data_IF_748413055409
#
_entry.id   IF_748413055409
#
_cell.length_a   1.000
_cell.length_b   1.000
_cell.length_c   1.000
_cell.angle_alpha   90.00
_cell.angle_beta   90.00
_cell.angle_gamma   90.00
#
_symmetry.space_group_name_H-M   'P 1'
#
loop_
_entity.id
_entity.type
_entity.pdbx_description
1 polymer ?
#
# COMPACT_ATOMS: atom_id res chain seq x y z
N UNK A 1 -46.72 73.84 33.09
CA UNK A 1 -46.54 72.59 34.01
C UNK A 1 -45.40 72.08 32.96
N UNK A 2 -44.12 71.53 33.56
CA UNK A 2 -44.23 69.95 34.37
C UNK A 2 -43.58 69.18 32.86
N UNK A 3 -42.46 68.60 33.20
CA UNK A 3 -41.41 68.13 34.06
C UNK A 3 -40.09 68.04 33.19
N UNK A 4 -39.43 68.59 33.46
CA UNK A 4 -38.09 67.62 33.70
C UNK A 4 -37.16 66.84 32.22
N UNK A 5 -35.87 67.51 32.17
CA UNK A 5 -34.74 66.82 32.65
C UNK A 5 -34.55 65.25 32.95
N UNK A 6 -33.74 64.84 32.08
CA UNK A 6 -32.59 63.86 32.93
C UNK A 6 -31.63 63.06 32.07
N UNK A 7 -31.10 63.45 31.47
CA UNK A 7 -29.58 62.57 31.07
C UNK A 7 -29.33 62.22 32.09
N UNK A 8 -28.93 61.10 32.35
CA UNK A 8 -28.19 60.39 33.78
C UNK A 8 -26.85 59.55 32.64
N UNK A 9 -25.38 60.04 32.88
CA UNK A 9 -24.40 58.77 32.67
C UNK A 9 -24.06 58.51 34.38
N UNK A 10 -23.77 57.26 34.37
CA UNK A 10 -22.87 57.02 35.08
C UNK A 10 -22.63 55.31 34.55
N UNK A 11 -21.80 54.96 33.96
CA UNK A 11 -20.35 54.60 34.23
C UNK A 11 -20.34 53.63 35.09
N UNK A 12 -20.11 52.33 35.48
CA UNK A 12 -19.27 51.42 35.93
C UNK A 12 -19.78 50.04 35.63
N UNK A 13 -19.42 49.19 34.96
CA UNK A 13 -18.77 47.85 34.67
C UNK A 13 -18.20 46.93 33.92
N UNK A 14 -17.06 47.96 34.01
CA UNK A 14 -15.42 47.03 33.27
C UNK A 14 -14.82 46.85 33.97
N UNK A 15 -14.53 46.05 34.86
CA UNK A 15 -13.39 45.30 35.99
C UNK A 15 -14.19 44.35 37.02
N UNK A 16 -14.52 43.10 36.71
CA UNK A 16 -14.91 41.86 37.46
C UNK A 16 -15.44 40.82 36.51
N UNK A 17 -14.85 40.03 35.70
CA UNK A 17 -14.76 38.72 36.03
C UNK A 17 -13.22 38.19 35.72
N UNK A 18 -11.98 38.97 35.23
CA UNK A 18 -11.15 38.01 34.31
C UNK A 18 -9.88 37.47 35.31
N UNK A 19 -10.58 37.09 36.48
CA UNK A 19 -9.87 36.91 37.53
C UNK A 19 -9.62 35.17 37.94
N UNK A 20 -10.07 34.17 37.15
CA UNK A 20 -10.81 32.70 37.80
C UNK A 20 -9.82 31.39 36.81
N UNK A 21 -9.40 32.11 35.86
CA UNK A 21 -9.03 31.58 35.04
C UNK A 21 -7.46 30.95 34.33
N UNK A 22 -6.38 31.19 35.71
CA UNK A 22 -5.44 30.35 35.87
C UNK A 22 -5.37 29.82 37.23
N UNK A 23 -5.08 28.86 37.37
CA UNK A 23 -4.68 27.78 38.70
C UNK A 23 -3.34 28.48 38.43
N UNK A 24 -2.75 28.65 39.07
CA UNK A 24 -1.48 29.12 39.68
C UNK A 24 -0.46 27.53 39.22
N UNK A 25 0.14 27.83 38.56
CA UNK A 25 1.22 27.02 38.31
C UNK A 25 2.39 26.46 39.34
N UNK A 26 1.89 25.67 40.74
CA UNK A 26 2.55 25.41 41.05
C UNK A 26 4.04 24.55 41.10
N UNK A 27 5.19 24.58 40.98
CA UNK A 27 6.31 23.69 40.42
C UNK A 27 6.23 22.61 41.17
N UNK A 28 5.66 22.48 41.67
CA UNK A 28 6.15 20.72 42.70
C UNK A 28 4.82 19.81 42.11
N UNK A 29 3.63 19.96 40.87
CA UNK A 29 2.52 19.73 40.38
C UNK A 29 3.29 18.60 39.48
N UNK A 30 4.60 18.63 38.61
CA UNK A 30 5.37 18.18 37.89
C UNK A 30 5.63 16.85 38.03
N UNK A 31 5.87 16.12 39.34
CA UNK A 31 6.24 15.00 40.00
C UNK A 31 5.28 13.87 39.32
N UNK A 32 5.43 12.98 38.62
CA UNK A 32 4.99 11.95 38.55
C UNK A 32 3.42 11.43 38.14
N UNK A 33 3.54 12.03 36.75
CA UNK A 33 2.56 11.64 35.42
C UNK A 33 3.40 10.51 34.52
N UNK A 34 3.61 9.11 35.19
CA UNK A 34 4.02 8.00 34.53
C UNK A 34 3.03 7.95 33.34
N UNK A 35 3.32 8.58 32.09
CA UNK A 35 2.86 8.03 30.67
C UNK A 35 3.39 6.62 30.36
N UNK A 36 2.74 5.62 30.30
CA UNK A 36 2.62 4.52 29.74
C UNK A 36 3.17 4.55 28.38
N UNK A 37 4.49 4.15 28.54
CA UNK A 37 5.34 4.32 27.08
C UNK A 37 4.12 3.88 25.82
N UNK A 38 3.96 4.59 25.23
CA UNK A 38 2.78 4.13 23.97
C UNK A 38 3.19 2.99 22.99
N UNK A 39 2.19 1.78 22.80
CA UNK A 39 2.57 0.54 22.40
C UNK A 39 3.59 0.91 21.78
N UNK A 40 4.60 -0.18 20.91
CA UNK A 40 5.47 0.23 19.69
C UNK A 40 4.23 0.78 18.46
N UNK A 41 4.91 1.31 17.90
CA UNK A 41 3.86 1.44 16.58
C UNK A 41 3.36 0.28 15.59
N UNK A 42 1.94 -0.12 15.91
CA UNK A 42 1.47 -0.80 14.62
C UNK A 42 2.29 -0.47 13.24
N UNK A 43 2.64 -1.61 12.45
CA UNK A 43 3.33 -1.80 11.59
C UNK A 43 2.22 -2.04 10.53
N UNK A 44 1.51 -0.92 9.97
CA UNK A 44 0.93 -1.70 8.36
C UNK A 44 0.77 -0.51 8.04
N UNK A 45 1.52 0.29 7.28
CA UNK A 45 0.49 1.80 6.04
C UNK A 45 0.64 0.51 4.79
N UNK A 46 -0.16 0.78 3.82
CA UNK A 46 -0.86 2.15 3.94
C UNK A 46 -2.75 1.78 4.56
N UNK A 47 -3.15 2.15 5.05
CA UNK A 47 -4.45 2.36 5.52
C UNK A 47 -5.49 2.75 4.80
N UNK A 48 -5.89 1.83 3.58
CA UNK A 48 -7.21 2.36 2.82
C UNK A 48 -7.93 1.20 3.09
N UNK A 49 -8.89 1.82 4.00
CA UNK A 49 -9.96 1.06 5.24
C UNK A 49 -11.00 0.07 4.23
N UNK A 50 -9.81 -1.31 3.94
CA UNK A 50 -10.30 -2.73 3.52
C UNK A 50 -9.93 -3.03 2.33
N UNK A 51 -8.55 -3.78 2.57
CA UNK A 51 -7.89 -4.09 1.12
C UNK A 51 -9.40 -5.23 0.57
N UNK A 52 -9.49 -5.54 -0.68
CA UNK A 52 -10.07 -6.16 -1.72
C UNK A 52 -9.77 -7.75 -0.90
N UNK A 53 -10.66 -8.20 0.12
CA UNK A 53 -11.05 -9.59 0.38
C UNK A 53 -10.83 -10.37 -0.66
N UNK A 54 -10.76 -10.47 -2.28
CA UNK A 54 -10.21 -11.78 -2.83
C UNK A 54 -9.29 -11.56 -2.76
N UNK A 55 -8.33 -10.94 -3.09
CA UNK A 55 -7.24 -10.61 -3.26
C UNK A 55 -6.48 -11.56 -2.44
N UNK A 56 -6.67 -11.34 -1.38
CA UNK A 56 -6.09 -12.02 0.42
C UNK A 56 -6.75 -13.42 0.27
N UNK A 57 -7.80 -13.95 0.00
CA UNK A 57 -8.07 -14.90 0.01
C UNK A 57 -7.41 -15.78 -1.23
N UNK A 58 -7.29 -15.29 -2.27
CA UNK A 58 -6.83 -15.83 -3.62
C UNK A 58 -5.14 -16.42 -2.99
N UNK A 59 -4.22 -15.08 -2.42
CA UNK A 59 -3.14 -15.18 -2.32
C UNK A 59 -2.55 -16.62 -1.22
N UNK A 60 -3.79 -16.89 -0.28
CA UNK A 60 -3.66 -17.57 0.61
C UNK A 60 -3.72 -18.98 0.26
N UNK A 61 -4.77 -18.94 -0.27
CA UNK A 61 -5.65 -20.03 -0.88
C UNK A 61 -4.91 -20.83 -1.70
N UNK A 62 -4.68 -20.24 -2.93
CA UNK A 62 -3.89 -20.58 -3.85
C UNK A 62 -2.12 -20.94 -4.22
N UNK A 63 -1.80 -19.71 -3.45
CA UNK A 63 -0.64 -19.45 -3.65
C UNK A 63 0.29 -19.68 -2.20
N UNK A 64 -0.27 -20.00 -1.04
CA UNK A 64 -0.12 -19.74 0.22
C UNK A 64 0.73 -18.99 0.45
N UNK A 65 0.34 -17.37 0.30
CA UNK A 65 1.28 -16.00 0.47
C UNK A 65 -0.30 -15.76 1.66
N UNK A 66 0.68 -15.48 2.82
CA UNK A 66 -0.07 -14.96 4.21
C UNK A 66 1.00 -13.93 4.73
N UNK A 67 2.39 -13.52 4.78
CA UNK A 67 3.25 -12.71 5.31
C UNK A 67 2.98 -11.20 4.60
N UNK A 68 2.63 -11.45 3.14
CA UNK A 68 2.83 -10.18 2.47
C UNK A 68 2.02 -8.76 3.18
N UNK A 69 2.18 -7.56 2.94
CA UNK A 69 1.33 -6.51 2.91
C UNK A 69 0.54 -5.90 1.57
N UNK A 70 -0.53 -5.62 2.11
CA UNK A 70 -1.23 -5.48 0.65
C UNK A 70 -1.90 -4.10 0.85
N UNK A 71 -1.95 -3.18 -0.78
CA UNK A 71 -2.35 -2.07 -0.90
C UNK A 71 -3.39 -2.01 -1.78
N UNK A 72 -4.21 -2.66 -2.08
CA UNK A 72 -5.62 -3.27 -2.98
C UNK A 72 -6.88 -2.84 -2.56
N UNK A 73 -6.85 -1.73 -2.19
CA UNK A 73 -8.36 -1.36 -1.61
C UNK A 73 -9.62 -1.54 -2.83
N UNK A 74 -10.80 -2.03 -2.16
CA UNK A 74 -11.77 -2.82 -3.13
C UNK A 74 -12.62 -1.26 -4.12
N UNK A 75 -12.48 -0.24 -3.42
CA UNK A 75 -12.79 0.75 -4.38
C UNK A 75 -12.13 0.91 -5.58
N UNK A 76 -10.57 1.11 -5.71
CA UNK A 76 -9.86 1.01 -6.75
C UNK A 76 -10.06 -0.59 -7.73
N UNK A 77 -10.26 -1.43 -7.55
CA UNK A 77 -10.49 -2.62 -7.93
C UNK A 77 -11.60 -2.23 -8.58
N UNK A 78 -13.01 -2.04 -7.89
CA UNK A 78 -14.40 -1.55 -8.72
C UNK A 78 -14.10 -0.25 -9.61
N UNK A 79 -13.40 1.06 -9.31
CA UNK A 79 -13.32 1.59 -10.38
C UNK A 79 -12.63 1.34 -11.87
N UNK A 80 -11.33 0.61 -11.52
CA UNK A 80 -10.70 -0.01 -12.98
C UNK A 80 -11.50 -0.80 -13.41
N UNK A 81 -12.63 -1.70 -12.72
CA UNK A 81 -13.44 -2.65 -13.28
C UNK A 81 -14.70 -2.11 -14.23
N UNK A 82 -15.08 -0.86 -13.48
CA UNK A 82 -15.83 -0.10 -14.13
C UNK A 82 -15.31 0.70 -15.54
N UNK A 83 -14.24 1.33 -15.33
CA UNK A 83 -14.08 2.14 -16.26
C UNK A 83 -13.10 1.81 -16.90
N UNK A 84 -12.90 0.37 -17.31
CA UNK A 84 -11.72 0.10 -18.57
C UNK A 84 -12.26 -0.83 -19.15
N UNK A 85 -12.03 -1.59 -20.19
CA UNK A 85 -12.76 -2.59 -21.13
C UNK A 85 -11.68 -3.49 -20.74
N UNK A 86 -12.44 -4.50 -19.57
CA UNK A 86 -11.93 -5.92 -19.05
C UNK A 86 -12.58 -7.01 -19.78
N UNK A 87 -11.46 -7.85 -20.10
CA UNK A 87 -12.17 -9.53 -21.09
C UNK A 87 -12.19 -10.29 -19.47
N UNK A 88 -11.52 -9.92 -18.32
CA UNK A 88 -11.83 -10.53 -17.35
C UNK A 88 -11.53 -10.03 -15.56
N UNK A 89 -11.89 -10.53 -14.59
CA UNK A 89 -11.76 -9.45 -13.76
C UNK A 89 -10.70 -9.65 -12.85
N UNK A 90 -10.55 -8.88 -11.84
CA UNK A 90 -9.25 -8.14 -11.49
C UNK A 90 -8.53 -10.02 -10.59
N UNK A 91 -9.59 -10.70 -9.90
CA UNK A 91 -8.65 -11.87 -9.42
C UNK A 91 -8.28 -12.81 -10.64
N UNK A 92 -8.81 -12.61 -11.72
CA UNK A 92 -8.14 -13.68 -12.58
C UNK A 92 -6.54 -12.72 -13.36
N UNK A 93 -6.55 -12.11 -13.11
CA UNK A 93 -5.44 -10.85 -13.53
C UNK A 93 -4.34 -10.92 -12.75
N UNK A 94 -4.69 -11.18 -11.21
CA UNK A 94 -3.74 -11.11 -10.27
C UNK A 94 -3.09 -12.56 -10.03
N UNK A 95 -3.87 -13.83 -10.57
CA UNK A 95 -3.64 -15.14 -10.66
C UNK A 95 -2.54 -15.04 -12.30
N UNK A 96 -2.61 -14.25 -12.71
CA UNK A 96 -2.18 -14.48 -14.27
C UNK A 96 -0.97 -13.71 -13.82
N UNK A 97 -0.27 -12.74 -13.13
CA UNK A 97 0.34 -11.94 -12.56
C UNK A 97 1.18 -12.93 -11.69
N UNK A 98 0.85 -13.48 -11.04
CA UNK A 98 1.40 -14.26 -9.54
C UNK A 98 2.25 -15.33 -10.52
N UNK A 99 1.32 -16.15 -11.46
CA UNK A 99 1.65 -17.41 -11.94
C UNK A 99 3.03 -16.82 -12.91
N UNK A 100 2.97 -15.40 -13.77
CA UNK A 100 4.06 -15.34 -14.15
C UNK A 100 5.48 -14.70 -13.50
N UNK A 101 4.96 -14.11 -12.62
CA UNK A 101 6.16 -13.69 -11.69
C UNK A 101 7.00 -14.90 -11.20
N UNK A 102 6.12 -16.14 -10.77
CA UNK A 102 6.71 -17.33 -10.30
C UNK A 102 7.33 -18.44 -11.27
N UNK A 103 6.85 -18.08 -12.73
CA UNK A 103 7.15 -19.09 -13.53
C UNK A 103 8.04 -18.37 -15.05
N UNK A 104 7.66 -17.44 -14.68
CA UNK A 104 8.75 -16.04 -16.09
C UNK A 104 10.07 -15.97 -16.07
N UNK A 105 11.04 -16.51 -16.17
CA UNK A 105 12.31 -16.01 -16.39
C UNK A 105 12.92 -15.62 -17.45
N UNK A 106 12.44 -15.26 -18.40
CA UNK A 106 12.22 -15.02 -20.03
C UNK A 106 13.09 -13.01 -19.86
N UNK A 107 12.47 -12.44 -18.83
CA UNK A 107 12.91 -11.48 -18.37
C UNK A 107 13.84 -10.95 -17.42
N UNK A 108 15.15 -10.83 -17.84
CA UNK A 108 16.46 -10.73 -17.07
C UNK A 108 15.95 -10.17 -15.41
N UNK A 109 15.58 -8.85 -15.75
CA UNK A 109 15.21 -8.15 -14.16
C UNK A 109 13.77 -9.11 -13.17
N UNK A 110 13.26 -10.08 -13.82
CA UNK A 110 11.98 -10.52 -13.32
C UNK A 110 12.71 -10.93 -11.75
N UNK A 111 11.91 -11.27 -11.00
CA UNK A 111 12.26 -11.89 -9.28
C UNK A 111 12.85 -12.88 -9.80
N UNK A 112 12.26 -13.89 -10.22
CA UNK A 112 12.57 -16.01 -10.70
C UNK A 112 13.93 -15.61 -11.74
N UNK A 113 14.13 -14.57 -12.61
CA UNK A 113 15.50 -14.77 -13.33
C UNK A 113 16.71 -14.13 -11.92
N UNK A 114 16.41 -13.24 -11.05
CA UNK A 114 17.18 -13.09 -10.03
C UNK A 114 17.75 -14.33 -9.12
N UNK A 115 16.17 -14.50 -8.95
CA UNK A 115 16.22 -15.90 -8.06
C UNK A 115 17.59 -16.94 -8.64
N UNK A 116 17.28 -17.37 -10.02
CA UNK A 116 17.97 -18.38 -10.57
C UNK A 116 19.69 -17.75 -10.92
N UNK A 117 19.42 -16.55 -10.65
CA UNK A 117 21.25 -15.94 -10.67
C UNK A 117 21.80 -15.82 -9.36
N UNK A 118 20.93 -15.89 -8.31
CA UNK A 118 21.62 -16.22 -7.09
C UNK A 118 21.87 -17.55 -6.55
N UNK A 119 21.13 -18.44 -7.59
CA UNK A 119 21.53 -20.08 -7.70
C UNK A 119 22.44 -20.26 -7.86
N UNK A 120 23.41 -19.65 -8.82
CA UNK A 120 24.11 -19.63 -9.72
C UNK A 120 24.05 -20.23 -10.87
N UNK A 121 22.77 -20.12 -11.44
CA UNK A 121 22.30 -21.31 -12.95
C UNK A 121 22.90 -20.03 -13.94
N UNK A 122 23.61 -20.25 -14.79
CA UNK A 122 24.61 -19.33 -15.32
C UNK A 122 23.72 -19.90 -17.14
N UNK A 123 23.05 -20.74 -17.03
CA UNK A 123 22.46 -21.70 -18.77
C UNK A 123 21.65 -21.66 -18.37
N UNK A 124 20.90 -22.36 -19.18
CA UNK A 124 19.09 -22.70 -19.12
C UNK A 124 19.08 -23.47 -18.34
N UNK A 125 18.28 -22.76 -17.27
CA UNK A 125 17.81 -23.52 -15.96
C UNK A 125 17.09 -24.96 -16.05
N UNK A 126 17.16 -26.07 -15.20
CA UNK A 126 16.41 -27.45 -14.94
C UNK A 126 15.28 -27.14 -14.69
N UNK A 127 14.13 -28.62 -14.41
CA UNK A 127 13.36 -28.51 -13.54
C UNK A 127 13.47 -27.96 -12.29
N UNK A 128 14.35 -29.19 -11.61
CA UNK A 128 14.67 -28.20 -9.73
C UNK A 128 15.33 -27.25 -9.73
N UNK A 129 16.03 -26.27 -10.69
CA UNK A 129 16.19 -24.97 -10.07
C UNK A 129 15.61 -24.08 -10.51
N UNK A 130 14.33 -24.18 -11.24
CA UNK A 130 13.06 -23.65 -11.41
C UNK A 130 12.23 -23.73 -10.49
N UNK A 131 12.10 -24.77 -9.52
CA UNK A 131 11.45 -25.49 -8.75
C UNK A 131 12.27 -24.46 -7.10
N UNK A 132 13.36 -24.44 -7.20
CA UNK A 132 13.95 -23.40 -6.58
C UNK A 132 13.85 -22.88 -5.70
N UNK A 133 13.66 -21.65 -7.50
CA UNK A 133 13.77 -20.51 -7.70
C UNK A 133 12.73 -19.87 -7.36
N UNK A 134 11.49 -20.82 -7.61
CA UNK A 134 10.09 -20.57 -7.17
C UNK A 134 10.21 -20.29 -5.75
N UNK A 135 10.44 -21.61 -5.42
CA UNK A 135 10.78 -21.08 -3.80
C UNK A 135 10.93 -20.15 -3.12
N UNK A 136 12.34 -20.09 -3.23
CA UNK A 136 12.55 -18.77 -3.15
C UNK A 136 12.27 -17.42 -3.09
N UNK A 137 11.62 -17.14 -4.65
CA UNK A 137 10.72 -15.84 -4.91
C UNK A 137 9.06 -15.92 -3.96
N UNK A 138 8.41 -17.28 -3.33
CA UNK A 138 7.66 -17.66 -2.56
C UNK A 138 7.84 -17.29 -1.06
N UNK A 139 9.06 -17.38 -0.75
CA UNK A 139 9.75 -17.27 0.96
C UNK A 139 9.38 -15.80 0.41
N UNK A 140 10.29 -14.67 -0.42
CA UNK A 140 10.07 -13.72 -0.28
C UNK A 140 8.64 -12.75 -0.31
N UNK A 141 8.04 -13.80 -0.74
CA UNK A 141 6.37 -12.79 -1.15
C UNK A 141 5.91 -13.00 0.35
N UNK A 142 6.26 -14.03 1.17
CA UNK A 142 5.67 -14.36 2.88
C UNK A 142 6.73 -13.60 4.00
N UNK A 143 7.66 -12.62 3.71
CA UNK A 143 8.44 -11.93 4.05
C UNK A 143 7.97 -10.53 4.33
N UNK A 144 7.32 -9.74 5.26
CA UNK A 144 6.59 -8.93 6.38
C UNK A 144 7.50 -7.58 5.69
N UNK A 145 8.40 -7.32 5.24
CA UNK A 145 9.06 -6.36 3.76
C UNK A 145 8.28 -6.58 2.68
N UNK A 146 7.60 -7.45 2.32
CA UNK A 146 7.61 -7.44 0.99
C UNK A 146 6.09 -6.78 0.83
N UNK A 147 5.45 -6.09 0.12
CA UNK A 147 4.20 -5.40 -0.64
C UNK A 147 3.76 -5.41 -2.22
N UNK A 148 2.68 -5.46 -1.89
CA UNK A 148 1.50 -6.07 -3.54
C UNK A 148 0.77 -5.02 -2.98
N UNK A 149 0.86 -3.81 -4.38
CA UNK A 149 -0.04 -2.81 -4.97
C UNK A 149 -1.02 -2.95 -6.06
N UNK A 150 -2.44 -2.71 -6.48
CA UNK A 150 -2.29 -2.18 -7.54
C UNK A 150 -2.26 -0.69 -7.76
N UNK A 151 -1.35 -0.57 -9.07
CA UNK A 151 -0.70 0.63 -9.57
C UNK A 151 -2.23 1.70 -10.10
N UNK A 152 -2.53 2.71 -9.48
CA UNK A 152 -3.63 3.62 -9.55
C UNK A 152 -2.73 4.80 -10.24
N UNK A 153 -3.96 5.25 -11.53
CA UNK A 153 -3.42 6.75 -12.20
C UNK A 153 -2.70 7.77 -11.50
N UNK A 154 -1.50 8.31 -12.15
CA UNK A 154 -0.98 9.17 -11.36
C UNK A 154 -0.29 9.13 -9.91
N UNK A 155 -0.42 8.31 -9.15
CA UNK A 155 -0.14 7.83 -8.14
C UNK A 155 1.70 7.72 -7.80
N UNK A 156 2.42 7.40 -6.99
CA UNK A 156 4.10 6.72 -7.15
C UNK A 156 3.44 5.31 -7.74
N UNK A 157 4.71 4.67 -7.70
CA UNK A 157 4.94 3.68 -8.44
C UNK A 157 4.71 2.83 -9.89
N UNK A 158 4.39 4.31 -10.79
CA UNK A 158 4.26 4.24 -12.46
C UNK A 158 4.84 2.86 -12.53
N UNK A 159 4.59 1.90 -14.13
CA UNK A 159 5.51 1.37 -14.75
C UNK A 159 6.50 1.61 -15.38
N UNK A 160 7.82 1.63 -16.05
CA UNK A 160 8.84 1.89 -16.62
C UNK A 160 8.50 1.91 -17.97
N UNK A 161 8.30 1.00 -18.65
CA UNK A 161 7.94 1.19 -19.93
C UNK A 161 7.22 1.20 -20.84
N UNK A 162 6.04 2.65 -19.85
CA UNK A 162 5.10 3.01 -20.76
C UNK A 162 3.62 2.53 -20.66
N UNK A 163 3.96 1.73 -19.71
CA UNK A 163 2.38 0.78 -19.49
C UNK A 163 1.25 1.54 -19.00
N UNK A 164 -0.12 1.92 -19.52
CA UNK A 164 -1.12 2.76 -18.72
C UNK A 164 -1.92 1.36 -18.05
N UNK A 165 -2.24 1.87 -16.87
CA UNK A 165 -3.77 0.70 -16.33
C UNK A 165 -5.27 1.03 -17.11
N UNK A 166 -5.30 1.69 -18.58
CA UNK A 166 -6.11 1.95 -19.26
C UNK A 166 -6.03 0.71 -19.88
N UNK A 167 -4.99 -0.03 -20.86
CA UNK A 167 -4.38 -0.82 -21.04
C UNK A 167 -4.18 -2.56 -20.38
N UNK A 168 -4.19 -2.09 -19.10
CA UNK A 168 -3.49 -3.11 -18.13
C UNK A 168 -3.75 -3.25 -17.29
N UNK A 169 -3.86 -4.65 -16.38
CA UNK A 169 -3.79 -4.65 -14.80
C UNK A 169 -2.52 -4.14 -14.37
N UNK A 170 -2.02 -3.14 -13.77
CA UNK A 170 -0.86 -3.42 -13.61
C UNK A 170 -0.28 -4.04 -11.95
N UNK A 171 0.10 -4.21 -11.20
CA UNK A 171 0.83 -4.82 -9.85
C UNK A 171 2.11 -4.40 -9.76
N UNK A 172 2.46 -3.29 -8.58
CA UNK A 172 3.68 -3.00 -8.21
C UNK A 172 3.49 -3.84 -6.81
N UNK A 173 4.92 -4.41 -6.78
CA UNK A 173 5.29 -5.38 -6.08
C UNK A 173 6.56 -4.87 -5.07
N UNK A 174 7.17 -4.88 -4.13
CA UNK A 174 8.17 -4.73 -3.43
C UNK A 174 8.39 -5.82 -2.98
N UNK A 175 9.73 -6.30 -3.23
CA UNK A 175 10.35 -7.34 -2.86
C UNK A 175 11.54 -7.46 -1.96
N UNK A 176 11.45 -7.88 -1.26
CA UNK A 176 13.08 -7.57 -0.58
C UNK A 176 13.80 -5.83 -1.00
N UNK A 177 12.88 -4.83 -0.64
CA UNK A 177 13.36 -3.40 -0.99
C UNK A 177 13.52 -3.22 -2.50
N UNK A 178 13.80 -4.15 -3.52
CA UNK A 178 13.83 -3.87 -4.86
C UNK A 178 11.69 -3.91 -5.33
N UNK A 179 12.12 -3.03 -6.21
CA UNK A 179 10.81 -2.65 -7.09
C UNK A 179 10.76 -3.31 -8.28
N UNK A 180 8.98 -4.56 -8.16
CA UNK A 180 9.00 -4.63 -9.61
C UNK A 180 7.56 -4.63 -9.88
N UNK A 181 7.32 -4.53 -11.43
CA UNK A 181 5.92 -4.65 -11.93
C UNK A 181 5.85 -5.96 -12.29
N UNK A 182 4.55 -6.54 -12.16
CA UNK A 182 3.70 -7.21 -13.33
C UNK A 182 2.30 -6.78 -13.96
N UNK A 183 2.54 -6.76 -15.15
CA UNK A 183 1.57 -6.53 -16.37
C UNK A 183 0.83 -7.35 -16.72
N UNK A 184 -0.49 -7.19 -16.79
CA UNK A 184 -1.55 -8.16 -17.31
C UNK A 184 -2.38 -7.58 -18.41
N UNK A 185 -2.63 -7.82 -19.55
CA UNK A 185 -3.57 -6.97 -20.54
C UNK A 185 -4.65 -7.49 -20.61
N UNK A 186 -5.67 -6.19 -20.22
CA UNK A 186 -6.92 -5.99 -20.00
C UNK A 186 -7.62 -6.98 -21.49
N UNK A 187 -7.13 -7.14 -22.73
CA UNK A 187 -7.70 -7.38 -24.01
C UNK A 187 -7.54 -8.78 -23.61
N UNK A 188 -6.47 -9.51 -22.86
CA UNK A 188 -6.05 -10.94 -22.97
C UNK A 188 -5.15 -11.24 -24.44
N UNK A 189 -4.75 -10.37 -25.02
CA UNK A 189 -4.08 -10.28 -26.10
C UNK A 189 -2.70 -10.45 -26.00
N UNK A 190 -2.03 -10.37 -24.82
CA UNK A 190 -0.73 -10.33 -24.43
C UNK A 190 -0.26 -11.27 -23.73
N UNK A 191 0.68 -12.09 -23.33
CA UNK A 191 1.20 -12.77 -22.51
C UNK A 191 1.38 -11.77 -21.15
N UNK A 192 1.04 -12.11 -19.87
CA UNK A 192 1.13 -11.41 -18.74
C UNK A 192 2.83 -11.56 -18.66
N UNK A 193 3.78 -10.50 -17.82
CA UNK A 193 4.82 -10.39 -18.06
C UNK A 193 5.77 -9.43 -16.79
N UNK A 194 6.64 -10.08 -16.22
CA UNK A 194 7.27 -9.18 -14.83
C UNK A 194 8.30 -8.78 -15.39
N UNK A 195 8.43 -7.77 -14.14
CA UNK A 195 10.33 -7.08 -14.32
C UNK A 195 10.76 -6.01 -13.19
N UNK A 196 11.90 -5.61 -13.25
CA UNK A 196 12.34 -5.26 -12.07
C UNK A 196 13.06 -3.76 -12.38
N UNK A 197 12.96 -3.03 -11.52
CA UNK A 197 13.51 -1.76 -12.03
C UNK A 197 14.87 -1.94 -12.63
N UNK A 198 15.68 -1.85 -13.85
CA UNK A 198 16.45 -1.66 -14.13
C UNK A 198 17.18 -0.71 -13.32
N UNK A 199 18.61 -0.88 -12.53
CA UNK A 199 19.57 -0.23 -11.94
C UNK A 199 21.20 -0.70 -11.94
#
# INVERSE_FOLDING_TARGET
>A
MSVSSAFAAEQSETARFSRDWSPEANIETFASVEVPAAPAPLRAGPRDGQNYSGAEELLIKEFAITGISLDIPETEVMRQDRFYDNTFCFEHALRLSLNALLGNYKEPTSPLAGALSQLGVLSTPSKSDLKAARQKVLALLNEPASHLSIVRPYKQNQPQYGETVEKNWIFFLRLDGKPYWAIVDRSGKKEPYVYGSAK
#
